data_IF_385920110792
#
_entry.id   IF_385920110792
#
_cell.length_a   1.000
_cell.length_b   1.000
_cell.length_c   1.000
_cell.angle_alpha   90.00
_cell.angle_beta   90.00
_cell.angle_gamma   90.00
#
_symmetry.space_group_name_H-M   'P 1'
#
loop_
_entity.id
_entity.type
_entity.pdbx_description
1 polymer ?
#
# COMPACT_ATOMS: atom_id res chain seq x y z
N UNK A 1 46.84 4.29 18.41
CA UNK A 1 46.76 5.27 17.62
C UNK A 1 45.73 6.57 18.20
N UNK A 2 46.46 7.73 18.67
CA UNK A 2 45.14 8.91 18.33
C UNK A 2 44.28 8.70 17.50
N UNK A 3 43.04 8.35 17.90
CA UNK A 3 41.71 8.67 17.17
C UNK A 3 41.57 10.09 16.99
N UNK A 4 42.42 11.16 15.77
CA UNK A 4 42.08 12.43 15.73
C UNK A 4 40.66 12.85 15.45
N UNK A 5 39.94 12.21 14.61
CA UNK A 5 38.64 12.55 14.40
C UNK A 5 37.51 12.15 15.45
N UNK A 6 37.86 11.29 16.70
CA UNK A 6 36.84 11.63 17.62
C UNK A 6 37.05 12.15 18.90
N UNK A 7 38.13 12.67 18.66
CA UNK A 7 38.84 14.20 19.39
C UNK A 7 37.88 15.39 19.33
N UNK A 8 38.10 15.51 17.81
CA UNK A 8 37.37 16.53 17.22
C UNK A 8 36.11 16.89 16.80
N UNK A 9 35.79 15.65 16.86
CA UNK A 9 33.87 15.35 16.88
C UNK A 9 33.33 15.89 17.93
N UNK A 10 34.36 15.24 19.49
CA UNK A 10 34.13 15.89 20.63
C UNK A 10 33.74 17.53 21.02
N UNK A 11 35.05 18.25 20.28
CA UNK A 11 34.81 19.18 20.43
C UNK A 11 33.84 20.14 20.16
N UNK A 12 33.04 19.66 19.10
CA UNK A 12 32.59 20.34 18.05
C UNK A 12 31.04 19.84 18.07
N UNK A 13 30.51 19.06 19.18
CA UNK A 13 29.72 18.30 19.42
C UNK A 13 27.84 19.17 19.09
N UNK A 14 27.50 19.99 19.21
CA UNK A 14 26.79 20.96 18.92
C UNK A 14 26.29 20.89 17.65
N UNK A 15 27.69 21.62 16.86
CA UNK A 15 27.31 21.43 15.37
C UNK A 15 27.16 20.32 14.88
N UNK A 16 27.97 19.14 15.18
CA UNK A 16 27.97 18.02 14.89
C UNK A 16 26.73 17.42 14.56
N UNK A 17 26.18 17.71 15.95
CA UNK A 17 24.68 16.91 15.69
C UNK A 17 23.17 17.48 15.64
N UNK A 18 23.66 18.93 15.24
CA UNK A 18 22.82 20.20 14.65
C UNK A 18 23.11 19.47 13.03
N UNK A 19 24.05 19.33 12.62
CA UNK A 19 24.26 18.68 10.98
C UNK A 19 23.50 17.46 11.01
N UNK A 20 23.59 16.62 12.03
CA UNK A 20 23.79 14.88 11.82
C UNK A 20 22.12 15.07 11.55
N UNK A 21 21.37 16.14 12.79
CA UNK A 21 20.09 16.22 12.86
C UNK A 21 19.40 16.51 11.03
N UNK A 22 19.85 17.27 11.07
CA UNK A 22 19.21 18.10 9.55
C UNK A 22 19.16 16.86 8.66
N UNK A 23 20.35 15.94 8.15
CA UNK A 23 20.74 15.06 7.32
C UNK A 23 19.80 13.80 7.67
N UNK A 24 19.85 13.83 9.20
CA UNK A 24 18.75 12.44 9.71
C UNK A 24 17.43 12.90 9.22
N UNK A 25 16.78 13.72 9.30
CA UNK A 25 15.61 13.75 8.57
C UNK A 25 15.37 13.19 7.60
N UNK A 26 16.44 14.08 6.60
CA UNK A 26 16.68 13.79 4.97
C UNK A 26 16.39 12.01 5.00
N UNK A 27 17.18 11.73 5.71
CA UNK A 27 17.77 10.02 5.57
C UNK A 27 15.73 9.48 6.38
N UNK A 28 15.42 9.77 7.44
CA UNK A 28 13.96 9.22 7.76
C UNK A 28 13.19 9.68 6.90
N UNK A 29 12.59 10.68 5.69
CA UNK A 29 11.75 11.00 4.62
C UNK A 29 12.18 9.98 3.76
N UNK A 30 13.19 9.46 3.15
CA UNK A 30 13.82 8.27 2.37
C UNK A 30 13.37 7.36 2.68
N UNK A 31 13.96 7.19 3.94
CA UNK A 31 13.58 5.36 4.73
C UNK A 31 12.17 5.25 4.33
N UNK A 32 11.25 6.31 4.82
CA UNK A 32 9.57 6.23 5.34
C UNK A 32 9.13 6.29 4.06
N UNK A 33 9.63 7.04 2.70
CA UNK A 33 9.63 6.63 1.29
C UNK A 33 9.64 4.81 1.00
N UNK A 34 10.80 4.49 1.49
CA UNK A 34 10.96 3.19 0.69
C UNK A 34 10.43 2.07 1.30
N UNK A 35 9.47 2.18 2.98
CA UNK A 35 8.99 1.59 4.06
C UNK A 35 7.28 1.71 3.46
N UNK A 36 6.86 3.04 2.98
CA UNK A 36 5.52 3.10 2.19
C UNK A 36 5.16 2.63 0.94
N UNK A 37 6.50 1.95 0.30
CA UNK A 37 6.31 1.51 -1.19
C UNK A 37 5.96 -0.33 -0.29
N UNK A 38 7.57 -0.45 0.30
CA UNK A 38 7.13 -2.16 0.76
C UNK A 38 5.45 -2.08 1.47
N UNK A 39 4.94 -1.17 2.45
CA UNK A 39 3.89 -1.34 3.27
C UNK A 39 2.69 -2.02 2.23
N UNK A 40 2.62 -1.23 0.95
CA UNK A 40 1.38 -1.42 0.09
C UNK A 40 1.62 -2.45 -1.06
N UNK A 41 2.32 -2.94 -1.17
CA UNK A 41 2.94 -4.58 -1.58
C UNK A 41 2.39 -5.45 -0.68
N UNK A 42 2.90 -5.34 0.41
CA UNK A 42 2.20 -5.89 2.19
C UNK A 42 0.73 -6.03 2.09
N UNK A 43 0.05 -4.83 2.09
CA UNK A 43 -1.21 -4.89 2.39
C UNK A 43 -1.84 -5.30 1.06
N UNK A 44 -1.25 -5.53 -0.01
CA UNK A 44 -2.11 -6.30 -1.63
C UNK A 44 -1.54 -7.43 -1.20
N UNK A 45 -1.06 -8.52 -0.72
CA UNK A 45 -0.55 -9.11 -0.02
C UNK A 45 -1.90 -10.22 0.55
N UNK A 46 -1.94 -8.86 2.12
CA UNK A 46 -3.00 -9.24 3.15
C UNK A 46 -4.59 -9.36 2.37
N UNK A 47 -4.53 -8.17 1.42
CA UNK A 47 -6.00 -8.36 1.00
C UNK A 47 -6.51 -9.84 0.08
N UNK A 48 -5.42 -10.18 -0.50
CA UNK A 48 -5.68 -11.22 -1.52
C UNK A 48 -5.68 -12.89 -0.59
N UNK A 49 -4.48 -12.79 0.26
CA UNK A 49 -4.72 -14.21 1.37
C UNK A 49 -5.25 -14.03 2.51
N UNK A 50 -6.57 -13.22 2.83
CA UNK A 50 -7.57 -12.71 3.52
C UNK A 50 -8.27 -13.10 3.37
N UNK A 51 -8.91 -13.40 2.05
CA UNK A 51 -10.26 -13.79 1.03
C UNK A 51 -10.06 -15.54 1.14
N UNK A 52 -9.26 -15.90 1.25
CA UNK A 52 -9.13 -17.83 1.53
C UNK A 52 -9.54 -18.23 0.17
N UNK A 53 -9.28 -17.60 -1.03
CA UNK A 53 -9.49 -17.68 -2.81
C UNK A 53 -7.95 -18.20 -3.02
N UNK A 54 -8.31 -19.15 -3.28
CA UNK A 54 -6.62 -20.10 -4.53
C UNK A 54 -6.98 -19.36 -6.31
N UNK A 55 -8.17 -19.00 -6.65
CA UNK A 55 -8.27 -18.65 -7.82
C UNK A 55 -9.70 -17.72 -7.51
N UNK A 56 -9.63 -16.62 -7.77
CA UNK A 56 -10.08 -15.17 -8.88
C UNK A 56 -10.89 -15.30 -10.27
N UNK A 57 -12.40 -15.47 -10.31
CA UNK A 57 -12.95 -16.09 -11.52
C UNK A 57 -13.30 -14.37 -11.58
N UNK A 58 -13.78 -13.70 -12.89
CA UNK A 58 -13.52 -12.42 -13.17
C UNK A 58 -14.00 -12.82 -15.21
N UNK A 59 -15.04 -11.78 -15.36
CA UNK A 59 -15.16 -11.75 -16.36
C UNK A 59 -13.93 -11.69 -17.97
N UNK A 60 -14.24 -12.46 -19.12
CA UNK A 60 -13.20 -12.31 -20.09
C UNK A 60 -12.68 -10.98 -20.57
N UNK A 61 -11.08 -10.55 -20.44
CA UNK A 61 -10.34 -9.47 -20.73
C UNK A 61 -10.60 -8.40 -19.84
N UNK A 62 -11.12 -8.96 -18.55
CA UNK A 62 -10.58 -8.00 -17.58
C UNK A 62 -9.63 -8.30 -16.49
N UNK A 63 -9.03 -7.56 -15.56
CA UNK A 63 -7.31 -7.99 -15.49
C UNK A 63 -7.80 -8.15 -13.71
N UNK A 64 -9.25 -8.39 -13.48
CA UNK A 64 -9.96 -8.65 -12.07
C UNK A 64 -9.94 -7.64 -11.36
N UNK A 65 -11.18 -7.63 -10.46
CA UNK A 65 -12.04 -7.13 -10.14
C UNK A 65 -11.30 -5.60 -8.61
N UNK A 66 -9.96 -6.06 -8.31
CA UNK A 66 -9.17 -4.64 -8.27
C UNK A 66 -8.46 -3.66 -9.35
N UNK A 67 -8.64 -4.18 -10.21
CA UNK A 67 -7.63 -3.56 -11.27
C UNK A 67 -9.37 -2.89 -12.73
N UNK A 68 -9.85 -3.41 -13.12
CA UNK A 68 -11.01 -3.47 -13.81
C UNK A 68 -12.27 -4.17 -13.36
N UNK A 69 -13.42 -3.20 -13.84
CA UNK A 69 -14.73 -3.34 -13.61
C UNK A 69 -14.95 -4.91 -13.98
N UNK A 70 -15.31 -6.32 -13.24
CA UNK A 70 -15.84 -7.51 -13.70
C UNK A 70 -17.45 -7.00 -13.15
N UNK A 71 -17.99 -7.98 -14.29
CA UNK A 71 -19.41 -8.44 -14.44
C UNK A 71 -19.97 -9.39 -14.31
N UNK A 72 -20.34 -10.63 -13.17
CA UNK A 72 -20.36 -12.12 -14.18
C UNK A 72 -21.45 -11.99 -13.33
N UNK A 73 -22.58 -12.76 -13.44
CA UNK A 73 -23.73 -13.35 -13.14
C UNK A 73 -23.49 -14.27 -11.96
N UNK A 74 -24.74 -13.91 -10.97
CA UNK A 74 -23.99 -14.38 -9.54
C UNK A 74 -24.69 -15.95 -9.01
N UNK A 75 -24.87 -16.56 -10.41
CA UNK A 75 -24.79 -18.33 -10.76
C UNK A 75 -24.08 -18.96 -11.07
N UNK A 76 -22.70 -18.21 -11.61
CA UNK A 76 -21.62 -19.35 -11.91
C UNK A 76 -20.88 -19.53 -10.83
N UNK A 77 -20.63 -18.94 -9.96
CA UNK A 77 -20.28 -19.96 -8.88
C UNK A 77 -20.83 -21.57 -8.88
N UNK A 78 -22.24 -21.87 -8.93
CA UNK A 78 -22.59 -23.00 -8.89
C UNK A 78 -22.25 -24.01 -10.01
N UNK A 79 -22.49 -23.93 -11.46
CA UNK A 79 -21.16 -24.30 -12.47
C UNK A 79 -20.16 -24.41 -12.27
N UNK A 80 -18.95 -23.51 -11.26
CA UNK A 80 -17.86 -23.56 -10.84
C UNK A 80 -17.64 -24.51 -10.37
N UNK A 81 -18.66 -24.39 -8.74
CA UNK A 81 -18.41 -25.71 -7.81
C UNK A 81 -18.73 -27.26 -8.16
N UNK A 82 -19.25 -27.56 -9.26
CA UNK A 82 -19.09 -28.93 -10.14
C UNK A 82 -17.83 -29.34 -10.91
N UNK A 83 -16.84 -28.28 -10.66
CA UNK A 83 -15.43 -29.01 -11.13
C UNK A 83 -14.52 -29.63 -10.65
N UNK A 84 -14.01 -30.57 -11.11
CA UNK A 84 -12.95 -31.32 -10.80
C UNK A 84 -11.97 -30.45 -9.99
N UNK A 85 -11.81 -30.69 -8.51
CA UNK A 85 -10.60 -30.10 -7.86
C UNK A 85 -11.07 -28.95 -7.18
N UNK A 86 -12.20 -28.66 -7.39
CA UNK A 86 -13.20 -27.14 -6.87
C UNK A 86 -13.76 -27.66 -4.89
N UNK A 87 -13.29 -26.88 -4.22
CA UNK A 87 -13.36 -27.02 -2.86
C UNK A 87 -14.80 -26.20 -2.27
N UNK A 88 -14.63 -24.99 -2.55
CA UNK A 88 -15.88 -24.31 -2.70
C UNK A 88 -15.66 -22.73 -3.32
N UNK A 89 -16.74 -21.86 -3.62
CA UNK A 89 -16.82 -20.53 -4.23
C UNK A 89 -17.43 -19.95 -3.40
N UNK A 90 -17.55 -18.61 -3.42
CA UNK A 90 -18.03 -17.54 -2.84
C UNK A 90 -18.17 -16.40 -3.96
N UNK A 91 -19.13 -16.20 -3.89
CA UNK A 91 -19.40 -14.48 -4.57
C UNK A 91 -18.75 -13.29 -3.57
N UNK A 92 -18.37 -12.46 -4.91
CA UNK A 92 -17.73 -10.97 -3.89
C UNK A 92 -18.32 -10.16 -5.14
N UNK A 93 -18.06 -8.96 -4.40
CA UNK A 93 -18.65 -7.99 -5.10
C UNK A 93 -17.83 -6.03 -4.10
N UNK A 94 -17.44 -5.67 -5.11
CA UNK A 94 -16.80 -4.47 -4.45
C UNK A 94 -17.28 -3.26 -4.67
N UNK A 95 -17.26 -2.29 -4.15
CA UNK A 95 -17.88 -0.46 -4.17
C UNK A 95 -16.69 0.17 -2.96
N UNK A 96 -16.66 1.50 -3.88
CA UNK A 96 -15.92 2.16 -3.00
C UNK A 96 -16.97 3.09 -3.59
N UNK A 97 -17.15 3.68 -2.10
CA UNK A 97 -17.62 5.17 -1.81
C UNK A 97 -17.33 5.71 -0.45
N UNK A 98 -17.77 7.16 -0.04
CA UNK A 98 -17.68 7.77 1.20
C UNK A 98 -18.72 7.64 2.07
N UNK A 99 -18.22 6.97 3.67
CA UNK A 99 -19.52 6.51 4.38
C UNK A 99 -19.24 7.95 5.54
N UNK A 100 -20.31 8.23 6.40
CA UNK A 100 -19.94 8.96 7.40
C UNK A 100 -19.75 9.06 8.29
N UNK A 101 -19.15 9.72 9.03
CA UNK A 101 -18.14 9.25 10.39
C UNK A 101 -19.04 10.72 11.34
N UNK A 102 -19.56 10.15 12.15
CA UNK A 102 -19.96 11.58 12.61
C UNK A 102 -20.16 13.18 11.76
N UNK A 103 -19.25 13.60 12.06
CA UNK A 103 -18.52 14.95 11.07
C UNK A 103 -18.14 15.04 9.66
N UNK A 104 -17.14 13.89 9.71
CA UNK A 104 -16.27 13.26 9.07
C UNK A 104 -17.00 12.62 8.13
N UNK A 105 -16.44 12.71 6.78
CA UNK A 105 -16.41 11.50 5.76
C UNK A 105 -15.11 10.75 5.18
N UNK A 106 -15.45 9.20 5.66
CA UNK A 106 -14.30 8.23 5.29
C UNK A 106 -14.73 7.52 3.80
N UNK A 107 -13.68 7.65 3.28
CA UNK A 107 -13.65 6.74 2.06
C UNK A 107 -13.49 5.33 2.31
N UNK A 108 -14.25 4.63 2.05
CA UNK A 108 -13.71 2.95 2.33
C UNK A 108 -14.47 2.18 0.90
N UNK A 109 -13.44 1.36 0.85
CA UNK A 109 -13.81 0.06 -0.30
C UNK A 109 -14.47 -1.09 0.93
N UNK A 110 -16.36 -0.81 0.23
CA UNK A 110 -16.88 -2.03 0.24
C UNK A 110 -16.69 -2.95 -0.12
N UNK A 111 -17.08 -4.43 0.19
CA UNK A 111 -16.58 -6.04 -0.11
C UNK A 111 -17.68 -6.47 0.15
N UNK A 112 -19.04 -7.03 -0.59
CA UNK A 112 -20.15 -8.15 -0.44
C UNK A 112 -19.88 -9.46 -0.40
N UNK A 113 -19.77 -10.19 0.32
CA UNK A 113 -19.84 -11.54 0.47
C UNK A 113 -21.09 -12.39 1.31
N UNK A 114 -20.70 -13.99 0.90
CA UNK A 114 -21.62 -14.63 1.74
C UNK A 114 -20.68 -14.99 2.65
N UNK A 115 -21.53 -15.18 3.84
CA UNK A 115 -20.75 -15.87 5.53
C UNK A 115 -20.67 -17.48 5.16
N UNK A 116 -19.53 -18.07 5.22
CA UNK A 116 -19.13 -19.26 5.71
C UNK A 116 -18.30 -19.39 4.07
N UNK A 117 -17.95 -18.79 3.20
CA UNK A 117 -17.81 -19.03 1.78
C UNK A 117 -16.40 -17.94 2.03
N UNK A 118 -15.40 -18.57 0.80
CA UNK A 118 -14.19 -17.76 0.45
C UNK A 118 -14.78 -15.95 0.23
N UNK A 119 -13.98 -15.19 0.48
CA UNK A 119 -14.40 -14.10 0.47
C UNK A 119 -14.53 -13.28 1.71
N UNK A 120 -14.78 -14.49 2.84
CA UNK A 120 -15.45 -14.03 4.00
C UNK A 120 -13.94 -13.38 4.92
N UNK A 121 -13.93 -12.01 5.75
CA UNK A 121 -12.83 -11.74 6.47
C UNK A 121 -11.73 -12.48 6.97
N UNK A 122 -11.24 -13.19 6.99
CA UNK A 122 -10.31 -14.01 8.15
C UNK A 122 -9.27 -12.95 9.35
N UNK A 123 -9.51 -12.19 9.34
CA UNK A 123 -8.18 -10.90 10.16
C UNK A 123 -9.45 -10.36 11.29
N UNK A 124 -10.18 -11.00 11.69
CA UNK A 124 -10.98 -10.59 12.83
C UNK A 124 -10.43 -10.14 14.34
N UNK A 125 -10.42 -8.78 14.71
CA UNK A 125 -9.56 -8.61 15.92
C UNK A 125 -10.41 -8.11 17.02
N UNK A 126 -11.73 -8.12 16.79
CA UNK A 126 -12.94 -7.64 17.53
C UNK A 126 -14.30 -8.17 17.09
N UNK A 127 -14.94 -8.46 18.22
CA UNK A 127 -16.49 -8.61 17.92
C UNK A 127 -16.93 -10.14 17.67
N UNK A 128 -17.68 -9.95 16.46
CA UNK A 128 -17.89 -11.13 15.33
C UNK A 128 -18.27 -11.23 14.19
N UNK A 129 -18.48 -12.12 13.54
CA UNK A 129 -18.20 -12.47 11.64
C UNK A 129 -20.01 -12.26 11.99
N UNK A 130 -20.52 -11.74 10.30
CA UNK A 130 -21.51 -11.75 9.90
C UNK A 130 -22.65 -12.64 10.12
N UNK A 131 -23.89 -12.50 11.21
CA UNK A 131 -24.98 -13.59 11.18
C UNK A 131 -26.26 -13.14 10.63
N UNK A 132 -26.08 -12.11 10.24
CA UNK A 132 -27.39 -11.89 9.66
C UNK A 132 -27.36 -11.42 8.39
N UNK A 133 -28.74 -11.93 7.19
CA UNK A 133 -28.15 -11.70 5.78
C UNK A 133 -28.47 -10.09 5.59
N UNK A 134 -28.43 -9.31 6.21
CA UNK A 134 -28.69 -7.87 6.23
C UNK A 134 -28.65 -7.02 7.31
N UNK A 135 -27.78 -5.99 7.15
CA UNK A 135 -27.38 -4.72 8.02
C UNK A 135 -26.72 -5.20 8.93
N UNK A 136 -25.92 -5.95 8.71
CA UNK A 136 -24.81 -5.79 9.59
C UNK A 136 -23.34 -5.30 8.84
N UNK A 137 -22.50 -4.99 9.66
CA UNK A 137 -21.27 -4.86 8.98
C UNK A 137 -19.86 -5.18 9.71
N UNK A 138 -18.60 -5.49 9.11
CA UNK A 138 -17.49 -5.50 9.54
C UNK A 138 -16.58 -4.31 9.07
N UNK A 139 -16.11 -3.60 10.15
CA UNK A 139 -15.38 -2.45 9.54
C UNK A 139 -13.74 -3.12 9.93
N UNK A 140 -12.99 -2.35 9.20
CA UNK A 140 -11.56 -2.08 9.56
C UNK A 140 -11.24 -1.10 10.48
N UNK A 141 -10.28 -1.56 11.75
CA UNK A 141 -9.83 -0.67 12.41
C UNK A 141 -9.06 1.13 12.10
N UNK A 142 -8.99 0.73 10.88
CA UNK A 142 -8.67 2.37 10.23
C UNK A 142 -9.99 3.07 9.56
N UNK A 143 -11.09 2.80 9.62
CA UNK A 143 -12.16 3.51 9.03
C UNK A 143 -12.48 4.33 10.58
N UNK A 144 -12.37 3.95 11.85
CA UNK A 144 -12.24 4.93 13.49
C UNK A 144 -13.65 4.54 13.52
N UNK A 145 -13.92 3.59 13.25
CA UNK A 145 -15.45 2.78 13.48
C UNK A 145 -15.72 1.98 15.00
N UNK A 146 -16.70 2.36 15.09
CA UNK A 146 -16.51 1.13 16.70
C UNK A 146 -17.62 -0.12 16.60
N UNK A 147 -17.81 -0.98 17.06
CA UNK A 147 -18.71 -2.27 17.61
C UNK A 147 -19.73 -1.12 17.98
N UNK A 148 -21.00 -1.58 17.30
CA UNK A 148 -22.35 -0.79 17.65
C UNK A 148 -22.36 0.27 16.83
N UNK A 149 -21.64 1.10 16.61
CA UNK A 149 -21.31 2.24 15.66
C UNK A 149 -22.82 1.73 14.75
N UNK A 150 -23.66 2.75 13.93
CA UNK A 150 -24.49 2.58 13.03
C UNK A 150 -23.95 3.32 11.65
N UNK A 151 -23.34 2.96 10.26
CA UNK A 151 -23.26 3.22 9.52
C UNK A 151 -23.91 3.38 8.36
N UNK A 152 -24.00 4.47 7.45
CA UNK A 152 -25.32 4.66 6.57
C UNK A 152 -24.60 4.33 5.31
N UNK A 153 -25.20 3.03 4.17
CA UNK A 153 -24.30 2.84 2.89
C UNK A 153 -25.61 2.78 2.31
N UNK A 154 -25.28 3.75 1.53
CA UNK A 154 -26.46 4.55 0.45
C UNK A 154 -28.02 4.99 1.01
N UNK A 155 -28.98 3.60 1.02
CA UNK A 155 -30.16 4.09 1.75
C UNK A 155 -30.15 3.19 2.92
N UNK A 156 -29.43 2.25 3.19
CA UNK A 156 -29.35 0.98 4.60
C UNK A 156 -28.44 1.73 5.30
N UNK A 157 -29.02 1.75 6.41
CA UNK A 157 -28.02 1.40 8.18
C UNK A 157 -27.87 0.22 8.73
N UNK A 158 -26.49 0.00 8.78
CA UNK A 158 -25.57 -1.04 9.00
C UNK A 158 -25.07 -0.91 10.26
N UNK A 159 -25.33 -1.98 11.57
CA UNK A 159 -24.39 -2.04 12.50
C UNK A 159 -23.08 -2.73 12.24
N UNK A 160 -21.87 -1.97 12.92
CA UNK A 160 -20.90 -2.70 13.05
C UNK A 160 -20.49 -3.53 14.23
N UNK A 161 -20.55 -4.81 13.13
CA UNK A 161 -20.63 -6.18 14.61
C UNK A 161 -19.08 -6.80 14.64
N UNK A 162 -18.04 -6.38 13.85
CA UNK A 162 -16.91 -6.80 14.16
C UNK A 162 -15.91 -5.93 13.23
N UNK A 163 -14.95 -5.77 14.04
CA UNK A 163 -13.71 -5.30 13.49
C UNK A 163 -12.39 -5.99 12.82
N UNK A 164 -11.90 -5.59 11.66
CA UNK A 164 -10.38 -6.20 11.28
C UNK A 164 -9.44 -4.94 11.35
N UNK A 165 -8.35 -5.75 10.82
CA UNK A 165 -7.15 -5.39 10.74
C UNK A 165 -6.47 -5.77 9.36
N UNK A 166 -5.79 -4.04 9.40
CA UNK A 166 -5.09 -4.07 8.01
C UNK A 166 -5.76 -4.56 6.66
N UNK A 167 -7.00 -4.76 6.14
CA UNK A 167 -8.22 -4.70 5.25
C UNK A 167 -8.24 -3.53 4.44
N UNK A 168 -7.35 -3.14 3.67
CA UNK A 168 -7.27 -1.98 2.97
C UNK A 168 -7.35 -2.57 1.55
N UNK A 169 -7.93 -1.80 0.63
CA UNK A 169 -7.85 -1.44 -0.41
C UNK A 169 -6.47 -1.32 -1.03
N UNK A 170 -6.14 -1.76 -2.45
CA UNK A 170 -5.10 -1.62 -3.27
C UNK A 170 -4.66 0.24 -3.06
N UNK A 171 -5.61 1.16 -3.34
CA UNK A 171 -6.10 2.71 -2.52
C UNK A 171 -5.07 2.74 -1.66
N UNK A 172 -5.03 1.98 -0.21
CA UNK A 172 -5.08 2.39 0.84
C UNK A 172 -6.14 2.30 1.70
N UNK A 173 -7.64 2.93 0.77
CA UNK A 173 -8.60 2.97 1.73
C UNK A 173 -8.96 1.44 2.50
N UNK A 174 -9.44 1.92 3.46
CA UNK A 174 -10.00 0.76 4.52
C UNK A 174 -11.30 0.17 3.99
N UNK A 175 -11.34 -1.17 4.65
CA UNK A 175 -12.82 -1.95 3.84
C UNK A 175 -13.68 -2.12 4.62
N UNK A 176 -14.97 -2.19 4.45
CA UNK A 176 -16.12 -2.72 4.93
C UNK A 176 -16.44 -3.67 4.42
N UNK A 177 -17.06 -4.50 4.77
CA UNK A 177 -17.33 -5.92 4.62
C UNK A 177 -18.92 -6.06 4.88
N UNK A 178 -20.01 -6.39 4.21
CA UNK A 178 -21.53 -6.42 4.27
C UNK A 178 -21.66 -7.64 3.78
N UNK A 179 -23.01 -7.89 4.09
CA UNK A 179 -23.90 -9.14 3.21
C UNK A 179 -23.83 -8.76 1.26
N UNK A 180 -23.63 -9.70 0.76
CA UNK A 180 -23.33 -10.13 -0.76
C UNK A 180 -24.38 -9.25 -1.57
N UNK A 181 -25.83 -9.93 -1.04
CA UNK A 181 -27.61 -8.66 -1.51
C UNK A 181 -27.13 -7.49 -1.12
N UNK A 182 -26.65 -7.11 -0.02
CA UNK A 182 -26.75 -5.46 0.32
C UNK A 182 -25.86 -4.62 -0.76
N UNK A 183 -24.75 -5.66 -0.65
CA UNK A 183 -23.29 -4.90 -1.48
C UNK A 183 -24.24 -4.88 -2.89
N UNK A 184 -24.77 -5.55 -3.72
CA UNK A 184 -25.32 -5.96 -4.86
C UNK A 184 -26.04 -4.80 -4.91
N UNK A 185 -26.84 -4.46 -4.05
CA UNK A 185 -28.00 -3.50 -4.18
C UNK A 185 -27.45 -1.90 -4.11
N UNK A 186 -26.55 -1.84 -2.85
CA UNK A 186 -25.32 -0.54 -2.95
C UNK A 186 -24.62 -0.25 -4.74
N UNK A 187 -24.49 -1.51 -5.04
CA UNK A 187 -23.14 -1.11 -5.77
C UNK A 187 -23.92 -0.95 -7.62
N UNK A 188 -25.10 -1.55 -7.37
CA UNK A 188 -25.99 -1.38 -8.91
C UNK A 188 -27.32 -0.85 -8.79
N UNK A 189 -27.35 0.06 -7.82
CA UNK A 189 -28.82 0.79 -7.40
C UNK A 189 -29.12 2.10 -8.79
N UNK A 190 -29.98 1.27 -9.34
CA UNK A 190 -30.85 1.40 -10.37
C UNK A 190 -31.13 3.60 -9.67
N UNK A 191 -31.52 4.02 -10.63
CA UNK A 191 -31.84 6.16 -10.24
C UNK A 191 -33.11 5.48 -10.42
N UNK A 192 -34.18 6.54 -9.99
CA UNK A 192 -35.24 5.99 -9.97
C UNK A 192 -36.09 6.66 -11.27
N UNK A 193 -35.16 7.69 -12.06
CA UNK A 193 -35.98 7.54 -13.48
C UNK A 193 -35.59 6.28 -14.35
N UNK A 194 -34.89 5.68 -14.31
CA UNK A 194 -34.32 4.33 -15.06
C UNK A 194 -35.06 3.91 -14.77
N UNK A 195 -35.38 3.30 -13.59
CA UNK A 195 -36.64 2.47 -13.09
C UNK A 195 -38.23 2.68 -13.39
N UNK A 196 -38.26 3.80 -13.51
CA UNK A 196 -39.75 4.39 -14.13
C UNK A 196 -39.87 4.15 -15.75
N UNK A 197 -38.36 3.94 -16.21
CA UNK A 197 -38.61 4.16 -18.08
C UNK A 197 -38.62 1.94 -18.32
N UNK A 198 -37.78 1.38 -17.39
CA UNK A 198 -37.41 0.04 -17.67
C UNK A 198 -39.04 -0.31 -17.09
N UNK A 199 -39.82 -0.11 -16.31
CA UNK A 199 -41.34 -0.29 -16.05
C UNK A 199 -41.96 0.18 -17.46
N UNK A 200 -42.06 1.28 -17.57
CA UNK A 200 -42.36 1.60 -18.79
C UNK A 200 -42.65 0.85 -19.98
N UNK A 201 -41.14 0.26 -20.48
CA UNK A 201 -40.77 -0.71 -21.80
C UNK A 201 -41.42 -1.72 -21.35
N UNK A 202 -41.56 -2.42 -20.05
CA UNK A 202 -41.89 -3.49 -19.57
C UNK A 202 -43.48 -3.62 -20.09
N UNK A 203 -44.07 -2.20 -19.59
CA UNK A 203 -46.02 -2.46 -19.51
C UNK A 203 -46.44 -2.49 -21.03
N UNK A 204 -45.11 -1.33 -21.79
CA UNK A 204 -45.75 -1.45 -22.99
C UNK A 204 -45.51 -2.87 -24.18
N UNK A 205 -44.28 -3.81 -23.62
CA UNK A 205 -44.57 -5.10 -24.30
C UNK A 205 -45.57 -6.12 -24.30
N UNK A 206 -46.33 -6.55 -25.55
CA UNK A 206 -47.50 -7.39 -25.28
C UNK A 206 -47.38 -8.75 -25.01
N UNK A 207 -46.07 -8.85 -25.38
CA UNK A 207 -46.18 -10.41 -24.41
C UNK A 207 -45.76 -10.60 -23.08
N UNK A 208 -45.38 -9.54 -21.94
CA UNK A 208 -45.29 -9.42 -20.98
C UNK A 208 -46.50 -8.85 -20.37
N UNK A 209 -47.24 -7.99 -20.91
CA UNK A 209 -48.75 -7.47 -20.29
C UNK A 209 -49.60 -8.02 -21.35
N UNK A 210 -49.52 -9.68 -20.83
CA UNK A 210 -50.93 -10.34 -21.66
C UNK A 210 -52.21 -9.89 -20.96
N UNK A 211 -53.34 -9.84 -21.71
CA UNK A 211 -54.63 -9.68 -20.89
C UNK A 211 -54.80 -11.42 -20.25
N UNK A 212 -55.25 -11.78 -19.72
CA UNK A 212 -55.39 -12.54 -18.73
C UNK A 212 -54.30 -14.21 -18.12
N UNK A 213 -53.63 -13.18 -17.94
CA UNK A 213 -52.31 -13.72 -17.65
C UNK A 213 -52.10 -12.71 -16.13
N UNK A 214 -52.44 -12.51 -14.94
CA UNK A 214 -52.40 -11.26 -13.88
C UNK A 214 -51.12 -12.28 -12.84
N UNK A 215 -50.61 -11.06 -12.95
CA UNK A 215 -49.30 -11.07 -12.28
C UNK A 215 -47.69 -11.65 -13.20
N UNK A 216 -47.61 -12.08 -14.15
CA UNK A 216 -46.36 -12.16 -14.69
C UNK A 216 -45.99 -10.52 -15.39
N UNK A 217 -46.71 -9.65 -15.56
CA UNK A 217 -45.82 -8.20 -15.49
C UNK A 217 -44.88 -7.78 -14.26
N UNK A 218 -46.20 -8.03 -12.75
CA UNK A 218 -45.37 -8.04 -11.77
C UNK A 218 -44.14 -8.60 -10.95
N UNK A 219 -44.31 -9.47 -11.42
CA UNK A 219 -43.24 -10.90 -11.32
C UNK A 219 -42.50 -10.55 -12.00
N UNK A 220 -42.07 -10.21 -13.27
CA UNK A 220 -40.53 -9.83 -13.90
C UNK A 220 -40.38 -8.49 -13.72
N UNK A 221 -41.18 -7.44 -13.19
CA UNK A 221 -40.69 -5.85 -12.38
C UNK A 221 -40.17 -6.29 -11.13
N UNK A 222 -40.65 -7.57 -10.00
CA UNK A 222 -40.03 -7.94 -9.23
C UNK A 222 -38.65 -8.43 -9.48
N UNK A 223 -38.26 -8.94 -10.69
CA UNK A 223 -36.62 -9.93 -10.83
C UNK A 223 -36.32 -8.64 -11.30
N UNK A 224 -36.65 -7.79 -11.89
CA UNK A 224 -35.58 -6.99 -12.55
C UNK A 224 -35.09 -5.72 -11.09
N UNK A 225 -35.72 -5.73 -10.03
CA UNK A 225 -35.25 -4.91 -8.87
C UNK A 225 -33.88 -6.03 -8.07
N UNK A 226 -34.07 -7.15 -8.44
CA UNK A 226 -32.92 -8.17 -7.70
C UNK A 226 -31.98 -8.05 -8.90
N UNK A 227 -30.52 -7.67 -8.55
CA UNK A 227 -29.45 -7.74 -9.10
C UNK A 227 -28.65 -8.89 -9.18
N UNK A 228 -28.53 -9.24 -9.81
CA UNK A 228 -27.68 -10.89 -9.77
C UNK A 228 -26.27 -10.67 -10.24
N UNK A 229 -25.78 -9.48 -10.45
CA UNK A 229 -24.16 -9.35 -10.71
C UNK A 229 -23.23 -9.22 -9.44
N UNK A 230 -21.97 -10.18 -9.69
CA UNK A 230 -21.25 -9.59 -8.78
C UNK A 230 -19.90 -9.55 -9.30
N UNK A 231 -18.79 -8.87 -9.01
CA UNK A 231 -17.62 -8.21 -9.52
C UNK A 231 -16.71 -9.69 -10.20
N UNK A 232 -16.92 -10.76 -8.96
CA UNK A 232 -15.73 -11.88 -8.82
C UNK A 232 -16.74 -13.12 -8.49
N UNK A 233 -15.86 -14.34 -8.67
CA UNK A 233 -16.46 -15.32 -7.85
C UNK A 233 -14.85 -15.80 -7.58
N UNK A 234 -14.52 -16.25 -6.28
CA UNK A 234 -13.46 -16.67 -5.46
C UNK A 234 -13.92 -18.79 -5.40
N UNK A 235 -12.39 -18.94 -5.80
CA UNK A 235 -12.41 -20.34 -6.16
C UNK A 235 -11.52 -20.76 -4.78
N UNK A 236 -12.04 -21.84 -3.59
CA UNK A 236 -11.22 -22.75 -2.94
C UNK A 236 -10.64 -23.82 -3.95
N UNK A 237 -9.36 -24.04 -3.91
CA UNK A 237 -9.15 -25.49 -4.40
C UNK A 237 -9.29 -26.43 -3.61
N UNK A 238 -9.15 -27.54 -3.76
CA UNK A 238 -9.11 -29.00 -2.98
C UNK A 238 -7.40 -29.15 -2.18
N UNK A 239 -7.45 -29.94 -1.71
CA UNK A 239 -6.15 -29.74 -0.88
C UNK A 239 -5.64 -31.23 -1.58
N UNK A 240 -4.09 -30.93 -2.10
CA UNK A 240 -3.80 -31.96 -3.05
C UNK A 240 -4.29 -31.45 -4.79
N UNK A 241 -4.95 -30.40 -5.31
CA UNK A 241 -4.79 -30.14 -6.62
C UNK A 241 -4.54 -28.58 -6.69
N UNK A 242 -3.64 -29.11 -7.93
CA UNK A 242 -2.72 -27.83 -8.60
C UNK A 242 -3.56 -26.15 -9.16
N UNK A 243 -4.34 -25.18 -7.97
CA UNK A 243 -4.55 -24.27 -8.62
C UNK A 243 -4.55 -23.88 -10.25
N UNK A 244 -3.61 -23.83 -10.45
CA UNK A 244 -2.93 -23.25 -12.37
C UNK A 244 -3.78 -24.87 -12.85
N UNK A 245 -3.88 -25.86 -12.65
CA UNK A 245 -4.81 -26.57 -13.63
C UNK A 245 -6.13 -25.97 -13.19
N UNK A 246 -6.75 -26.23 -12.27
CA UNK A 246 -8.17 -25.57 -11.83
C UNK A 246 -9.03 -24.47 -12.39
N UNK A 247 -7.77 -23.45 -12.60
CA UNK A 247 -7.80 -22.10 -13.42
C UNK A 247 -7.32 -22.69 -15.26
N UNK A 248 -6.99 -23.26 -15.27
CA UNK A 248 -7.11 -23.52 -16.87
C UNK A 248 -8.31 -24.24 -17.26
N UNK A 249 -8.85 -25.25 -16.30
CA UNK A 249 -10.23 -25.58 -16.98
C UNK A 249 -11.03 -24.52 -16.36
N UNK A 250 -11.57 -23.77 -15.77
CA UNK A 250 -12.08 -22.42 -16.10
C UNK A 250 -11.72 -21.82 -17.09
N UNK A 251 -11.09 -21.41 -17.30
CA UNK A 251 -10.50 -20.43 -18.73
C UNK A 251 -11.38 -20.81 -19.83
N UNK A 252 -11.54 -22.21 -19.87
CA UNK A 252 -11.92 -23.02 -21.16
C UNK A 252 -13.50 -22.45 -21.22
N UNK A 253 -14.17 -21.84 -20.30
CA UNK A 253 -15.71 -21.48 -20.30
C UNK A 253 -15.75 -20.17 -21.09
N UNK A 254 -16.14 -20.14 -22.20
CA UNK A 254 -16.75 -18.91 -22.94
C UNK A 254 -17.17 -17.49 -21.55
N UNK A 255 -16.62 -16.98 -22.17
CA UNK A 255 -16.83 -15.42 -21.15
C UNK A 255 -16.21 -14.90 -19.89
N UNK A 256 -15.22 -16.35 -19.16
CA UNK A 256 -14.48 -16.45 -17.91
C UNK A 256 -12.94 -16.13 -18.16
N UNK A 257 -12.43 -15.19 -17.24
CA UNK A 257 -11.23 -15.64 -17.03
C UNK A 257 -10.90 -15.92 -15.33
N UNK A 258 -9.84 -16.58 -15.29
CA UNK A 258 -9.05 -17.00 -13.91
C UNK A 258 -8.44 -16.75 -14.04
N UNK A 259 -7.81 -16.26 -12.76
CA UNK A 259 -6.43 -16.09 -12.32
C UNK A 259 -5.82 -16.60 -11.02
N UNK A 260 -5.07 -16.91 -10.56
CA UNK A 260 -4.67 -17.90 -9.36
C UNK A 260 -4.15 -16.54 -8.84
N UNK A 261 -4.10 -16.52 -7.07
CA UNK A 261 -3.72 -15.69 -6.02
C UNK A 261 -2.26 -15.66 -6.47
N UNK A 262 -1.35 -16.40 -6.90
CA UNK A 262 -0.19 -15.67 -7.73
C UNK A 262 0.02 -14.87 -9.23
N UNK A 263 -1.35 -14.96 -9.80
CA UNK A 263 -1.48 -14.40 -10.77
C UNK A 263 -2.24 -12.91 -10.32
N UNK A 264 -2.79 -12.81 -9.65
CA UNK A 264 -3.55 -11.60 -8.98
C UNK A 264 -2.46 -10.66 -7.92
N UNK A 265 -1.64 -11.29 -7.21
CA UNK A 265 -0.49 -10.49 -6.96
C UNK A 265 -0.05 -9.63 -8.22
N UNK A 266 0.85 -10.31 -9.17
CA UNK A 266 1.59 -10.43 -10.06
C UNK A 266 0.36 -9.17 -10.58
N UNK A 267 -0.70 -9.41 -10.81
CA UNK A 267 -1.32 -7.62 -11.65
C UNK A 267 -1.22 -6.82 -10.71
N UNK A 268 -2.09 -6.87 -9.22
CA UNK A 268 -1.59 -5.87 -8.27
C UNK A 268 -0.20 -5.13 -8.37
N UNK A 269 0.63 -6.11 -8.01
CA UNK A 269 1.90 -5.36 -8.12
C UNK A 269 2.56 -4.95 -9.58
N UNK A 270 1.97 -5.42 -10.15
CA UNK A 270 2.78 -4.91 -11.80
C UNK A 270 1.79 -3.51 -12.47
N UNK A 271 0.18 -3.69 -12.12
CA UNK A 271 -0.50 -2.73 -13.07
C UNK A 271 -0.89 -1.56 -11.77
N UNK A 272 -0.90 -2.03 -10.72
CA UNK A 272 -1.73 -1.37 -9.57
C UNK A 272 -0.60 -0.61 -8.94
N UNK A 273 0.27 -0.73 -8.31
CA UNK A 273 1.23 -0.61 -7.16
C UNK A 273 2.37 0.08 -8.07
N UNK A 274 2.91 -0.68 -9.30
CA UNK A 274 3.84 0.00 -10.40
C UNK A 274 3.93 1.30 -10.54
N UNK A 275 2.65 2.16 -11.04
CA UNK A 275 2.76 3.25 -10.91
C UNK A 275 3.15 4.63 -9.87
N UNK A 276 2.25 3.98 -8.93
CA UNK A 276 3.27 4.60 -7.51
C UNK A 276 4.29 4.25 -6.78
N UNK A 277 5.25 2.82 -7.50
CA UNK A 277 6.11 2.50 -7.57
C UNK A 277 7.19 2.94 -8.13
N UNK A 278 6.78 3.67 -9.29
CA UNK A 278 7.58 4.38 -10.29
C UNK A 278 7.66 6.01 -9.71
N UNK A 279 7.04 6.60 -9.22
CA UNK A 279 6.78 7.99 -8.54
C UNK A 279 7.59 7.69 -7.32
N UNK A 280 7.64 7.05 -6.61
CA UNK A 280 8.44 6.41 -5.21
C UNK A 280 9.65 6.44 -5.66
N UNK A 281 10.19 6.07 -6.82
CA UNK A 281 11.45 5.65 -7.27
C UNK A 281 12.24 6.69 -7.70
N UNK A 282 11.33 7.83 -8.49
CA UNK A 282 12.00 9.14 -8.95
C UNK A 282 12.14 10.05 -7.64
N UNK A 283 11.17 10.30 -6.41
CA UNK A 283 10.88 10.81 -5.57
C UNK A 283 12.42 10.50 -4.44
N UNK A 284 12.69 8.79 -4.84
CA UNK A 284 13.75 8.45 -3.80
C UNK A 284 15.43 8.66 -4.15
N UNK A 285 15.47 8.72 -6.00
CA UNK A 285 16.43 9.18 -6.85
C UNK A 285 16.60 10.97 -6.28
N UNK A 286 15.70 11.97 -6.51
CA UNK A 286 15.64 12.92 -6.38
C UNK A 286 16.04 13.20 -4.77
N UNK A 287 15.52 12.71 -4.12
CA UNK A 287 16.12 12.53 -2.44
C UNK A 287 17.82 12.46 -2.04
N UNK A 288 17.81 11.71 -2.91
CA UNK A 288 19.46 10.97 -2.33
C UNK A 288 20.29 11.54 -3.70
N UNK A 289 19.68 12.41 -4.21
CA UNK A 289 20.04 13.08 -5.03
C UNK A 289 20.76 14.63 -4.19
N UNK A 290 19.89 15.26 -3.64
CA UNK A 290 19.93 16.19 -2.58
C UNK A 290 20.60 16.04 -1.62
N UNK A 291 20.29 14.42 -1.13
CA UNK A 291 20.74 14.08 0.14
C UNK A 291 22.72 13.85 -0.32
N UNK A 292 22.99 14.14 -0.80
CA UNK A 292 24.29 13.73 -1.54
C UNK A 292 24.98 14.92 -1.96
N UNK A 293 23.97 16.32 -2.36
CA UNK A 293 24.35 17.62 -2.72
C UNK A 293 24.68 18.04 -1.10
N UNK A 294 23.54 17.85 -0.04
CA UNK A 294 23.97 18.34 1.62
C UNK A 294 25.00 17.60 1.70
N UNK A 295 25.14 16.74 1.80
CA UNK A 295 26.34 16.28 2.61
C UNK A 295 27.79 16.71 1.98
N UNK A 296 27.88 16.80 0.94
CA UNK A 296 29.08 17.11 -0.13
C UNK A 296 29.63 18.50 0.13
N UNK A 297 28.30 19.74 0.68
CA UNK A 297 28.29 20.52 1.38
C UNK A 297 28.97 21.16 2.84
N UNK A 298 28.37 19.96 3.12
CA UNK A 298 28.56 19.88 5.18
C UNK A 298 30.14 19.86 4.78
N UNK A 299 30.29 18.46 4.48
CA UNK A 299 32.03 18.29 4.05
C UNK A 299 32.92 19.16 4.06
N UNK A 300 32.49 19.76 2.95
CA UNK A 300 33.29 20.79 2.11
C UNK A 300 33.43 21.96 3.11
N UNK A 301 32.14 22.54 3.64
CA UNK A 301 32.46 23.80 4.31
C UNK A 301 32.98 23.64 5.86
N UNK A 302 32.34 21.78 6.64
CA UNK A 302 33.40 21.64 7.75
C UNK A 302 34.92 21.55 7.62
N UNK A 303 35.09 21.39 6.81
CA UNK A 303 36.69 21.13 6.03
C UNK A 303 37.33 22.50 5.72
N UNK A 304 36.73 23.37 4.97
CA UNK A 304 37.00 25.13 5.14
C UNK A 304 37.43 25.43 6.78
N UNK A 305 36.46 25.25 7.35
CA UNK A 305 36.68 25.65 8.72
C UNK A 305 37.75 25.50 9.82
N UNK A 306 38.19 24.13 9.48
CA UNK A 306 39.67 23.15 9.94
C UNK A 306 40.71 23.47 8.96
N UNK A 307 40.59 25.33 8.05
CA UNK A 307 41.81 24.74 7.25
C UNK A 307 43.16 25.19 7.54
N UNK A 308 42.62 26.07 9.15
CA UNK A 308 44.15 26.30 9.42
C UNK A 308 44.79 25.26 10.51
N UNK A 309 43.69 24.73 11.08
CA UNK A 309 44.47 23.14 11.38
C UNK A 309 45.08 22.47 10.69
N UNK A 310 44.99 22.01 9.10
CA UNK A 310 44.72 20.90 8.47
C UNK A 310 46.56 21.93 8.05
N UNK A 311 46.36 22.93 7.77
CA UNK A 311 48.03 23.80 7.49
C UNK A 311 49.20 23.34 8.33
N UNK A 312 48.57 23.48 9.66
CA UNK A 312 49.32 23.24 10.71
C UNK A 312 50.28 21.86 10.48
N UNK A 313 48.91 20.52 10.73
CA UNK A 313 49.13 19.55 10.46
C UNK A 313 50.28 18.98 9.50
N UNK A 314 50.13 19.32 7.88
CA UNK A 314 50.67 19.59 6.62
C UNK A 314 52.56 20.21 7.43
N UNK A 315 52.41 21.27 8.11
CA UNK A 315 53.78 21.69 8.38
C UNK A 315 54.90 20.73 9.57
N UNK A 316 53.95 19.98 10.28
CA UNK A 316 54.37 19.02 11.34
C UNK A 316 54.90 18.13 10.41
N UNK A 317 54.80 18.10 8.98
CA UNK A 317 55.14 16.48 8.45
C UNK A 317 53.97 15.39 7.86
N UNK A 318 52.85 15.90 8.47
CA UNK A 318 51.99 14.78 8.74
C UNK A 318 51.10 14.54 6.96
N UNK A 319 50.96 13.04 6.90
CA UNK A 319 51.24 12.50 5.32
C UNK A 319 49.94 13.12 4.88
N UNK A 320 49.81 13.04 3.23
CA UNK A 320 48.21 13.36 2.94
C UNK A 320 47.23 12.34 3.00
N UNK A 321 47.67 11.04 3.31
CA UNK A 321 46.71 10.02 3.47
C UNK A 321 45.90 10.02 4.51
N UNK A 322 46.70 10.67 5.82
CA UNK A 322 46.39 10.79 7.11
C UNK A 322 45.16 11.98 7.40
N UNK A 323 45.52 12.71 6.56
CA UNK A 323 44.24 14.09 6.08
C UNK A 323 43.65 13.55 5.59
N UNK A 324 43.49 12.90 4.45
CA UNK A 324 42.38 12.46 3.70
C UNK A 324 41.89 11.48 4.70
N UNK A 325 42.17 10.53 5.68
CA UNK A 325 41.80 9.39 6.19
C UNK A 325 40.54 10.11 7.60
N UNK A 326 41.11 11.21 8.04
CA UNK A 326 40.36 11.59 8.74
C UNK A 326 39.28 12.57 8.67
N UNK A 327 39.38 13.36 7.41
CA UNK A 327 38.04 13.78 6.59
C UNK A 327 37.10 12.43 6.41
N UNK A 328 37.27 11.44 5.67
CA UNK A 328 36.92 9.99 5.36
C UNK A 328 36.36 9.68 6.66
N UNK A 329 36.44 9.85 8.03
CA UNK A 329 36.16 9.05 9.82
C UNK A 329 35.16 9.75 9.80
N UNK A 330 35.61 11.79 9.67
CA UNK A 330 34.45 12.59 10.32
C UNK A 330 32.84 12.52 9.03
N UNK A 331 33.10 12.13 7.85
CA UNK A 331 32.02 12.07 6.84
C UNK A 331 31.14 10.66 7.13
N UNK A 332 31.98 9.43 7.12
CA UNK A 332 31.19 8.07 7.95
C UNK A 332 30.91 8.91 9.03
N UNK A 333 31.51 8.97 9.83
CA UNK A 333 30.46 9.57 11.42
C UNK A 333 29.55 10.05 11.36
N UNK A 334 29.02 11.35 10.24
CA UNK A 334 28.43 11.95 10.02
C UNK A 334 27.43 11.21 9.58
N UNK A 335 27.50 10.01 8.53
CA UNK A 335 26.35 9.28 7.98
C UNK A 335 26.21 8.76 9.04
N UNK A 336 26.86 7.79 9.75
CA UNK A 336 26.23 7.10 10.69
C UNK A 336 25.29 7.74 12.22
N UNK A 337 25.74 8.50 12.29
CA UNK A 337 24.73 9.20 12.94
C UNK A 337 23.42 9.82 12.38
N UNK A 338 23.50 10.44 11.55
CA UNK A 338 22.47 11.17 10.48
C UNK A 338 21.47 9.53 10.07
N UNK A 339 22.50 8.41 9.92
CA UNK A 339 21.45 7.28 9.91
C UNK A 339 20.74 6.66 10.84
N UNK A 340 21.20 6.89 12.25
CA UNK A 340 20.87 6.48 13.06
C UNK A 340 19.29 7.01 13.62
N UNK A 341 19.39 8.99 13.58
CA UNK A 341 18.59 9.36 14.15
C UNK A 341 17.75 9.45 12.84
N UNK A 342 17.78 9.49 11.42
CA UNK A 342 16.84 9.17 10.12
C UNK A 342 16.23 7.81 10.84
N UNK A 343 16.47 6.45 10.95
CA UNK A 343 15.87 5.75 11.09
C UNK A 343 14.75 5.87 12.35
N UNK A 344 15.35 6.16 13.33
CA UNK A 344 14.40 6.88 14.66
C UNK A 344 13.05 7.57 14.36
N UNK A 345 13.47 8.82 13.42
CA UNK A 345 12.64 9.64 13.31
C UNK A 345 11.38 8.52 11.85
N UNK A 346 12.23 7.61 11.17
CA UNK A 346 11.28 7.32 10.53
C UNK A 346 10.46 6.01 11.04
N UNK A 347 11.02 5.40 12.11
CA UNK A 347 10.48 4.42 13.39
C UNK A 347 9.36 5.73 13.76
N UNK A 348 9.62 7.02 14.64
CA UNK A 348 8.27 7.49 15.40
C UNK A 348 7.01 7.97 14.36
N UNK A 349 7.89 8.26 13.19
CA UNK A 349 6.61 8.92 12.34
C UNK A 349 5.87 8.09 11.53
N UNK A 350 6.22 6.93 11.61
CA UNK A 350 5.53 5.26 10.55
C UNK A 350 4.27 5.74 11.07
N UNK A 351 3.88 5.78 12.32
CA UNK A 351 2.37 5.22 12.48
C UNK A 351 1.68 6.72 12.46
N UNK A 352 1.93 7.90 11.75
CA UNK A 352 1.00 9.02 11.50
C UNK A 352 1.12 8.99 10.08
N UNK A 353 1.94 8.54 9.47
CA UNK A 353 1.42 8.10 7.76
C UNK A 353 0.20 7.51 7.71
N UNK A 354 -0.28 8.18 6.53
CA UNK A 354 -2.43 7.64 6.04
C UNK A 354 -2.21 6.17 5.51
N UNK A 355 -0.68 5.42 4.95
CA UNK A 355 -0.48 4.09 4.43
C UNK A 355 0.65 3.56 5.20
N UNK A 356 0.83 2.25 5.08
CA UNK A 356 1.38 1.42 6.24
C UNK A 356 2.78 1.43 5.74
N UNK A 357 3.52 1.72 6.39
CA UNK A 357 5.35 2.14 6.21
C UNK A 357 6.06 0.95 6.83
N UNK A 358 6.07 -0.28 6.38
CA UNK A 358 7.34 -0.99 6.59
C UNK A 358 8.70 -0.93 6.31
N UNK A 359 9.22 -0.70 7.54
CA UNK A 359 10.56 -0.71 7.44
C UNK A 359 11.28 -2.36 7.85
N UNK A 360 11.67 -2.93 6.75
CA UNK A 360 12.84 -4.34 7.34
C UNK A 360 13.69 -4.18 7.11
N UNK A 361 14.40 -4.95 8.13
CA UNK A 361 15.97 -4.68 8.32
C UNK A 361 16.74 -5.24 7.50
N UNK A 362 16.25 -5.59 6.01
CA UNK A 362 17.28 -5.72 4.91
C UNK A 362 16.83 -4.37 3.74
N UNK A 363 15.81 -3.66 4.28
CA UNK A 363 15.83 -2.20 3.70
C UNK A 363 17.00 -0.98 4.08
N UNK A 364 16.61 -1.19 5.48
CA UNK A 364 17.48 -0.39 6.37
C UNK A 364 19.01 -0.62 6.20
N UNK A 365 19.42 -1.62 6.35
CA UNK A 365 20.74 -2.32 5.66
C UNK A 365 21.14 -1.54 4.04
N UNK A 366 20.20 -1.93 3.84
CA UNK A 366 20.86 -1.19 1.68
C UNK A 366 20.53 0.13 1.92
N UNK A 367 20.03 1.00 2.80
CA UNK A 367 19.75 2.27 3.04
C UNK A 367 21.24 2.93 3.83
N UNK A 368 21.57 1.81 4.43
CA UNK A 368 22.95 2.61 5.55
C UNK A 368 23.81 2.51 4.74
N UNK A 369 23.95 1.17 4.06
CA UNK A 369 25.06 1.10 3.18
C UNK A 369 25.23 2.13 1.99
N UNK A 370 24.13 2.86 1.34
CA UNK A 370 24.10 3.49 0.63
C UNK A 370 24.28 5.05 0.98
N UNK A 371 24.04 5.51 1.85
CA UNK A 371 24.34 6.98 2.66
C UNK A 371 25.74 6.90 2.70
N UNK A 372 26.32 5.32 3.56
CA UNK A 372 28.00 5.36 3.58
C UNK A 372 28.87 5.31 2.71
N UNK A 373 28.09 4.89 1.46
CA UNK A 373 28.62 5.50 -0.20
C UNK A 373 28.45 6.93 -0.40
N UNK A 374 27.30 7.53 -0.25
CA UNK A 374 27.55 8.70 -0.31
C UNK A 374 28.38 9.19 0.41
N UNK A 375 28.33 9.37 1.40
CA UNK A 375 29.15 10.36 2.31
C UNK A 375 30.80 10.05 2.36
N UNK A 376 31.28 8.49 1.65
CA UNK A 376 32.51 8.63 1.27
C UNK A 376 32.53 9.07 -0.28
N UNK A 377 32.08 9.15 -1.15
CA UNK A 377 32.14 9.78 -2.43
C UNK A 377 32.24 10.99 -1.99
N UNK A 378 31.26 12.21 -1.13
CA UNK A 378 31.19 13.50 -0.20
C UNK A 378 32.46 14.05 -0.32
N UNK A 379 32.82 13.04 0.77
CA UNK A 379 34.36 13.09 1.42
C UNK A 379 35.69 13.70 -0.04
N UNK A 380 35.53 13.09 -0.82
CA UNK A 380 36.21 13.63 -2.06
C UNK A 380 36.37 15.09 -2.19
N UNK A 381 35.31 15.72 -2.27
CA UNK A 381 35.20 16.92 -2.65
C UNK A 381 36.03 17.78 -1.17
N UNK A 382 35.97 17.39 -0.20
CA UNK A 382 36.53 17.91 1.28
C UNK A 382 37.87 17.66 1.02
N UNK A 383 38.69 16.38 0.89
CA UNK A 383 39.68 16.00 0.82
C UNK A 383 40.44 16.59 -0.41
N UNK A 384 40.07 16.95 -1.67
CA UNK A 384 40.71 17.59 -2.98
C UNK A 384 40.84 19.05 -2.16
N UNK A 385 39.97 20.00 -1.53
CA UNK A 385 39.86 21.00 -0.83
C UNK A 385 41.20 21.14 0.25
N UNK A 386 41.19 20.64 1.05
CA UNK A 386 42.01 20.31 1.85
C UNK A 386 43.84 19.79 1.58
N UNK A 387 43.74 18.94 0.37
CA UNK A 387 44.86 18.58 0.14
C UNK A 387 45.80 20.51 -0.81
N UNK A 388 44.76 20.67 -1.53
CA UNK A 388 44.73 21.92 -2.44
C UNK A 388 45.59 23.45 -1.42
N UNK A 389 45.40 23.48 -0.26
CA UNK A 389 45.47 24.12 0.56
C UNK A 389 47.67 24.36 0.97
N UNK A 390 47.38 25.80 0.27
CA UNK A 390 49.59 25.84 1.03
C UNK A 390 49.51 26.32 2.23
N UNK A 391 50.02 25.51 2.91
CA UNK A 391 50.31 26.02 4.80
C UNK A 391 50.41 27.19 4.71
N UNK A 392 51.91 27.99 3.49
CA UNK A 392 52.64 29.41 3.93
C UNK A 392 51.01 30.37 4.18
N UNK A 393 49.88 30.26 2.79
CA UNK A 393 49.27 31.07 3.00
C UNK A 393 48.08 31.32 3.77
N UNK A 394 47.63 29.90 4.38
CA UNK A 394 46.23 29.84 5.50
C UNK A 394 47.16 29.64 6.87
N UNK A 395 48.08 30.66 7.15
CA UNK A 395 48.38 31.02 8.53
C UNK A 395 48.85 32.53 8.63
N UNK A 396 49.10 33.03 7.23
CA UNK A 396 49.66 34.25 7.33
C UNK A 396 49.11 35.38 6.77
N UNK A 397 47.40 34.89 6.32
CA UNK A 397 46.36 35.63 5.99
C UNK A 397 45.40 35.79 7.24
#
# INVERSE_FOLDING_TARGET
MINLASRDIAHGLGRYLLTSLGLGLLIGVTLSMAGIYRGMVEDAKVLLHSSAADIWVVQQHTLGPFAESSNLHDDVYRGLLGLPGVAATGNVTFLTMQVKRGRDDVRVMISGFEPGRPGEPTLLVAGRPLTRSHYEAIADVMTGFKIGDRIRIRRNEYTVVGLTRRMVSTSGDPMVFIPLKDAQEAQFLKDNEAIRNDRSRLAANPSLNRPGVPGLLAAVEANQFSNHNVNAVLVQVQPGWDPRAVADNIRRWKYLQAYTSGDMEEILIAKLIATSARQIAVFLMILALVTAAIVALIIYTMTLAKIKEIAVLKLIGTKNTTIAGMILQEALGLGLIGFVMGKLVATLWGPYFPKYVLLLNADAVRGFAAIMAICALASILGIRAALRVDPAEAIGG
#
